data_IF_471366775702
#
_entry.id   IF_471366775702
#
_cell.length_a   1.000
_cell.length_b   1.000
_cell.length_c   1.000
_cell.angle_alpha   90.00
_cell.angle_beta   90.00
_cell.angle_gamma   90.00
#
_symmetry.space_group_name_H-M   'P 1'
#
loop_
_entity.id
_entity.type
_entity.pdbx_description
1 polymer ?
#
# COMPACT_ATOMS: atom_id res chain seq x y z
N UNK A 1 -11.74 -12.22 12.39
CA UNK A 1 -12.55 -10.90 12.59
C UNK A 1 -12.13 -9.67 12.54
N UNK A 2 -10.91 -9.22 11.09
CA UNK A 2 -10.78 -7.73 11.38
C UNK A 2 -10.36 -7.60 9.79
N UNK A 3 -11.13 -8.16 9.06
CA UNK A 3 -11.78 -7.55 7.71
C UNK A 3 -11.79 -5.89 7.18
N UNK A 4 -12.32 -5.57 8.18
CA UNK A 4 -12.65 -3.57 7.86
C UNK A 4 -11.57 -2.65 8.66
N UNK A 5 -10.82 -3.59 9.40
CA UNK A 5 -9.21 -3.00 9.64
C UNK A 5 -8.62 -3.04 8.33
N UNK A 6 -8.14 -3.99 8.04
CA UNK A 6 -7.02 -4.22 6.62
C UNK A 6 -7.75 -3.56 5.52
N UNK A 7 -9.06 -3.69 5.48
CA UNK A 7 -9.35 -3.03 3.85
C UNK A 7 -9.57 -1.59 4.12
N UNK A 8 -9.38 -1.02 5.21
CA UNK A 8 -9.60 0.70 5.87
C UNK A 8 -8.32 1.15 5.48
N UNK A 9 -6.71 0.45 5.67
CA UNK A 9 -5.36 0.43 5.50
C UNK A 9 -5.46 0.09 4.17
N UNK A 10 -5.56 -0.69 3.56
CA UNK A 10 -6.04 -0.70 1.76
C UNK A 10 -5.88 0.76 1.06
N UNK A 11 -7.15 1.00 1.70
CA UNK A 11 -8.03 2.28 1.24
C UNK A 11 -6.80 3.35 1.50
N UNK A 12 -6.62 3.36 2.41
CA UNK A 12 -5.63 4.78 3.29
C UNK A 12 -4.09 4.21 2.42
N UNK A 13 -3.67 3.38 1.95
CA UNK A 13 -2.83 2.62 1.13
C UNK A 13 -2.79 3.67 -0.26
N UNK A 14 -3.82 3.03 -0.89
CA UNK A 14 -4.18 4.16 -2.20
C UNK A 14 -4.13 5.23 -2.25
N UNK A 15 -4.67 5.74 -1.45
CA UNK A 15 -5.22 7.34 -1.43
C UNK A 15 -3.88 8.26 -0.84
N UNK A 16 -2.90 7.48 -0.14
CA UNK A 16 -1.03 7.85 -0.02
C UNK A 16 -0.54 8.05 -1.36
N UNK A 17 -0.78 6.49 -1.73
CA UNK A 17 -0.16 7.00 -3.18
C UNK A 17 -0.58 7.86 -4.24
N UNK A 18 -1.82 8.06 -4.72
CA UNK A 18 -2.53 9.39 -5.12
C UNK A 18 -1.97 10.31 -4.62
N UNK A 19 -1.80 10.62 -3.55
CA UNK A 19 -1.13 11.74 -2.52
C UNK A 19 0.68 11.74 -2.89
N UNK A 20 1.03 11.31 -2.74
CA UNK A 20 2.25 10.88 -3.05
C UNK A 20 2.71 11.36 -4.84
N UNK A 21 1.57 10.55 -5.55
CA UNK A 21 1.75 11.07 -7.30
C UNK A 21 1.72 12.34 -7.14
N UNK A 22 0.73 12.90 -6.71
CA UNK A 22 -0.01 14.58 -6.94
C UNK A 22 1.46 15.28 -6.46
N UNK A 23 2.22 14.82 -5.52
CA UNK A 23 3.12 15.84 -4.74
C UNK A 23 4.77 15.62 -5.44
N UNK A 24 4.62 14.41 -5.89
CA UNK A 24 5.78 14.31 -7.03
C UNK A 24 5.47 14.83 -7.98
N UNK A 25 4.74 14.95 -8.54
CA UNK A 25 4.50 15.61 -9.90
C UNK A 25 4.74 17.40 -10.34
N UNK A 26 5.35 17.83 -11.63
CA UNK A 26 5.57 19.44 -11.27
C UNK A 26 4.73 19.71 -11.99
N UNK A 27 4.14 19.50 -12.90
CA UNK A 27 3.19 19.83 -13.93
C UNK A 27 1.44 19.29 -13.86
N UNK A 28 0.66 19.91 -13.59
CA UNK A 28 -0.57 19.65 -13.42
C UNK A 28 -1.17 18.10 -13.66
N UNK A 29 -1.02 18.60 -15.01
CA UNK A 29 -0.73 17.24 -16.14
C UNK A 29 0.23 15.88 -15.50
N UNK A 30 1.15 15.43 -14.96
CA UNK A 30 1.72 14.92 -14.12
C UNK A 30 1.37 14.36 -12.84
N UNK A 31 0.88 15.46 -12.59
CA UNK A 31 0.23 15.38 -11.11
C UNK A 31 -1.10 14.27 -11.07
N UNK A 32 -2.04 14.60 -11.74
CA UNK A 32 -3.26 13.21 -12.31
C UNK A 32 -2.18 12.61 -12.62
N UNK A 33 -1.55 12.30 -13.52
CA UNK A 33 -1.12 11.30 -14.07
C UNK A 33 -0.56 10.29 -13.34
N UNK A 34 -0.07 10.59 -12.17
CA UNK A 34 1.00 10.08 -11.22
C UNK A 34 -0.07 9.90 -9.80
N UNK A 35 -0.93 10.65 -9.75
CA UNK A 35 -2.25 10.43 -8.75
C UNK A 35 -3.05 8.91 -9.07
N UNK A 36 -2.89 9.13 -10.40
CA UNK A 36 -3.77 8.03 -11.06
C UNK A 36 -3.38 6.95 -10.92
N UNK A 37 -2.26 7.18 -11.47
CA UNK A 37 -0.73 5.80 -11.98
C UNK A 37 -0.31 4.97 -10.65
N UNK A 38 0.18 5.35 -9.67
CA UNK A 38 0.76 4.92 -8.88
C UNK A 38 -0.21 3.95 -7.95
N UNK A 39 -1.65 4.43 -7.64
CA UNK A 39 -2.82 3.36 -7.35
C UNK A 39 -2.91 2.39 -8.22
N UNK A 40 -3.13 2.91 -9.17
CA UNK A 40 -3.81 1.58 -10.55
C UNK A 40 -2.81 0.77 -10.48
N UNK A 41 -1.64 0.84 -10.95
CA UNK A 41 0.04 0.07 -10.68
C UNK A 41 -0.08 -0.93 -9.70
N UNK A 42 -0.23 -0.06 -8.30
CA UNK A 42 -0.78 -1.24 -7.25
C UNK A 42 -1.69 -2.22 -7.24
N UNK A 43 -3.03 -1.42 -7.43
CA UNK A 43 -4.02 -2.55 -7.72
C UNK A 43 -4.04 -3.90 -8.95
N UNK A 44 -3.09 -3.34 -10.14
CA UNK A 44 -3.00 -4.36 -11.40
C UNK A 44 -1.94 -4.98 -10.58
N UNK A 45 -0.48 -4.89 -9.80
CA UNK A 45 0.32 -6.07 -9.52
C UNK A 45 -0.66 -6.44 -8.27
N UNK A 46 -1.49 -5.99 -7.05
CA UNK A 46 -1.92 -7.01 -6.17
C UNK A 46 -3.05 -7.81 -6.99
N UNK A 47 -3.69 -7.19 -8.00
CA UNK A 47 -4.99 -8.57 -8.55
C UNK A 47 -4.60 -9.41 -9.29
N UNK A 48 -3.10 -9.13 -9.93
CA UNK A 48 -2.27 -10.60 -10.30
C UNK A 48 -1.77 -11.31 -9.67
N UNK A 49 -0.94 -11.09 -8.64
CA UNK A 49 -0.51 -11.66 -7.62
C UNK A 49 -0.26 -11.48 -6.17
N UNK A 50 -1.29 -10.74 -5.86
CA UNK A 50 -1.49 -10.72 -4.39
C UNK A 50 -2.84 -10.60 -3.86
N UNK A 51 -3.89 -11.19 -5.00
CA UNK A 51 -5.11 -11.46 -4.90
C UNK A 51 -5.62 -12.98 -4.31
N UNK A 52 -6.39 -13.62 -3.74
CA UNK A 52 -6.88 -14.59 -3.31
C UNK A 52 -7.23 -15.51 -4.73
N UNK A 53 -7.92 -14.40 -6.04
CA UNK A 53 -7.91 -14.97 -6.91
C UNK A 53 -6.97 -14.59 -7.96
N UNK A 54 -5.64 -14.52 -7.55
CA UNK A 54 -4.57 -13.89 -8.07
C UNK A 54 -4.25 -15.06 -9.33
N UNK A 55 -3.87 -14.18 -10.80
CA UNK A 55 -3.73 -14.79 -11.98
C UNK A 55 -2.29 -16.17 -11.74
N UNK A 56 -1.41 -15.37 -10.87
CA UNK A 56 -0.07 -16.51 -10.77
C UNK A 56 -0.56 -16.22 -9.26
N UNK A 57 -0.52 -17.58 -8.82
CA UNK A 57 -0.03 -17.88 -6.99
C UNK A 57 1.56 -17.93 -6.45
N UNK A 58 1.52 -16.97 -6.17
CA UNK A 58 2.79 -16.75 -5.51
C UNK A 58 2.76 -17.81 -4.11
N UNK A 59 4.26 -18.37 -4.11
CA UNK A 59 4.65 -18.97 -2.93
C UNK A 59 4.82 -17.83 -1.17
N UNK A 60 4.50 -18.50 -0.38
CA UNK A 60 4.09 -17.59 0.50
C UNK A 60 4.86 -16.61 0.94
N UNK A 61 6.31 -17.06 0.65
CA UNK A 61 7.11 -16.46 0.89
C UNK A 61 7.45 -15.00 0.11
N UNK A 62 7.28 -15.11 -1.53
CA UNK A 62 6.98 -14.24 -2.23
C UNK A 62 5.99 -13.31 -2.45
N UNK A 63 4.64 -13.70 -2.00
CA UNK A 63 3.89 -13.37 -1.55
C UNK A 63 3.70 -12.54 -0.03
N UNK A 64 4.19 -12.71 0.99
CA UNK A 64 4.60 -11.65 2.03
C UNK A 64 5.77 -10.57 1.59
N UNK A 65 6.69 -11.03 0.87
CA UNK A 65 7.19 -10.05 0.23
C UNK A 65 7.01 -8.75 -0.76
N UNK A 66 5.92 -9.29 -1.45
CA UNK A 66 4.86 -8.36 -2.08
C UNK A 66 3.87 -7.64 -1.40
N UNK A 67 3.25 -8.21 -0.23
CA UNK A 67 2.64 -7.42 0.33
C UNK A 67 3.54 -6.15 1.71
N UNK A 68 5.15 -7.14 2.02
CA UNK A 68 5.64 -5.92 2.65
C UNK A 68 6.20 -4.67 1.84
N UNK A 69 6.06 -4.90 0.28
CA UNK A 69 6.56 -3.69 -0.66
C UNK A 69 5.06 -2.95 -1.01
N UNK A 70 3.70 -3.44 -1.38
CA UNK A 70 2.61 -3.24 -0.89
C UNK A 70 2.19 -1.92 -0.15
N UNK A 71 2.24 -2.72 1.09
CA UNK A 71 2.30 -1.55 2.58
C UNK A 71 2.82 -0.30 3.04
N UNK A 72 4.79 -0.92 2.37
CA UNK A 72 5.95 0.15 2.81
C UNK A 72 5.90 0.69 2.06
N UNK A 73 6.01 0.79 0.91
CA UNK A 73 5.88 1.76 -0.38
C UNK A 73 4.94 3.17 0.11
N UNK A 74 4.01 3.36 0.43
CA UNK A 74 3.27 4.70 1.07
C UNK A 74 4.04 5.32 2.03
N UNK A 75 4.61 4.45 3.13
CA UNK A 75 5.38 5.27 4.30
C UNK A 75 6.86 5.48 3.81
N UNK A 76 7.42 5.25 2.66
CA UNK A 76 8.96 5.62 2.27
C UNK A 76 8.19 6.60 1.55
N UNK A 77 7.03 6.89 0.36
CA UNK A 77 7.08 8.07 0.08
C UNK A 77 6.69 9.28 0.84
N UNK A 78 5.92 9.29 1.74
CA UNK A 78 5.72 10.21 2.92
C UNK A 78 6.45 10.77 3.39
N UNK A 79 7.75 9.86 3.81
CA UNK A 79 8.82 10.08 4.52
C UNK A 79 9.70 11.10 3.31
N UNK A 80 10.13 10.55 2.31
CA UNK A 80 10.92 11.73 1.29
C UNK A 80 10.12 12.46 1.00
N UNK A 81 8.48 12.70 1.29
CA UNK A 81 8.04 13.90 1.13
C UNK A 81 8.30 15.42 1.93
N UNK A 82 9.22 14.17 3.13
CA UNK A 82 9.40 15.26 4.68
C UNK A 82 7.75 15.04 5.65
N UNK A 83 6.23 14.18 5.28
CA UNK A 83 5.53 14.20 5.74
C UNK A 83 5.99 12.79 7.21
N UNK A 84 6.89 13.16 8.06
CA UNK A 84 7.50 11.94 8.69
C UNK A 84 6.11 11.33 9.61
N UNK A 85 5.46 12.31 10.79
CA UNK A 85 4.40 11.85 11.10
C UNK A 85 2.92 11.05 10.50
N UNK A 86 3.40 11.54 8.99
CA UNK A 86 1.81 10.67 8.57
C UNK A 86 2.60 9.63 7.88
N UNK A 87 3.78 9.33 7.91
CA UNK A 87 4.63 7.78 7.15
C UNK A 87 4.35 7.08 8.58
N UNK A 88 5.17 7.30 9.21
CA UNK A 88 5.55 6.18 11.19
C UNK A 88 4.02 5.71 10.82
N UNK A 89 2.89 6.99 11.30
CA UNK A 89 1.38 6.96 11.60
C UNK A 89 1.09 5.55 10.81
N UNK A 90 1.29 5.62 9.70
CA UNK A 90 0.70 4.76 8.69
C UNK A 90 1.40 3.47 8.92
N UNK A 91 2.70 3.31 8.58
CA UNK A 91 3.28 2.67 8.71
C UNK A 91 3.21 1.37 10.40
N UNK A 92 3.16 2.72 11.50
CA UNK A 92 2.81 1.40 12.67
C UNK A 92 1.16 0.71 12.25
N UNK A 93 0.79 1.71 11.85
CA UNK A 93 -0.79 0.90 11.62
C UNK A 93 -0.73 -0.53 11.06
N UNK A 94 0.03 -0.36 9.70
CA UNK A 94 0.55 -1.37 8.83
C UNK A 94 1.04 -2.43 9.45
N UNK A 95 2.15 -2.30 10.56
CA UNK A 95 2.82 -3.09 11.16
C UNK A 95 1.98 -4.54 12.43
N UNK A 96 1.32 -3.26 13.60
CA UNK A 96 0.20 -4.05 13.74
C UNK A 96 -0.53 -4.53 13.59
N UNK A 97 -1.37 -4.11 12.45
CA UNK A 97 -2.23 -4.92 11.62
C UNK A 97 -1.43 -6.26 11.07
N UNK A 98 -0.79 -5.89 10.96
CA UNK A 98 0.46 -7.35 9.86
C UNK A 98 0.38 -8.27 11.49
N UNK A 99 1.30 -8.03 12.77
CA UNK A 99 0.89 -8.77 13.95
C UNK A 99 -0.30 -9.13 14.73
N UNK A 100 -1.62 -8.63 14.26
CA UNK A 100 -2.91 -9.19 15.02
C UNK A 100 -3.21 -9.99 13.67
N UNK A 101 -2.57 -10.36 12.16
CA UNK A 101 -3.27 -11.48 11.38
C UNK A 101 -2.26 -12.43 11.90
N UNK A 102 -0.72 -12.51 12.24
CA UNK A 102 0.19 -13.64 12.50
C UNK A 102 -0.36 -14.30 13.78
N UNK A 103 -0.56 -13.36 14.98
CA UNK A 103 -0.81 -14.14 16.05
C UNK A 103 -2.47 -14.51 16.18
N UNK A 104 -3.34 -14.23 15.84
CA UNK A 104 -4.35 -14.70 15.77
C UNK A 104 -4.81 -15.79 14.94
N UNK A 105 -3.62 -16.25 13.59
CA UNK A 105 -3.90 -17.00 12.76
C UNK A 105 -5.29 -17.47 11.55
N UNK A 106 -5.70 -16.17 11.20
CA UNK A 106 -6.89 -15.82 10.35
C UNK A 106 -7.07 -15.58 9.16
#
# INVERSE_FOLDING_TARGET
MNVLLRFLLELFGLALYGYAGYKLGTTPTMKVALSIGFPVSIAVIWGLFGSPQATVQLPASLHAILEGIVFLTPVAFLLFLGKGALGWGYGFLVIVNRIFIWVWAQ
#
